data_IF_180772587357
#
_entry.id   IF_180772587357
#
_cell.length_a   1.000
_cell.length_b   1.000
_cell.length_c   1.000
_cell.angle_alpha   90.00
_cell.angle_beta   90.00
_cell.angle_gamma   90.00
#
_symmetry.space_group_name_H-M   'P 1'
#
loop_
_entity.id
_entity.type
_entity.pdbx_description
1 polymer ?
#
# COMPACT_ATOMS: atom_id res chain seq x y z
N UNK A 1 -2.30 -19.38 -12.14
CA UNK A 1 -0.74 -19.93 -11.78
C UNK A 1 0.41 -18.06 -11.38
N UNK A 2 -0.76 -17.50 -12.52
CA UNK A 2 0.94 -16.12 -11.81
C UNK A 2 0.20 -14.78 -10.86
N UNK A 3 -0.91 -15.08 -10.18
CA UNK A 3 -1.53 -14.72 -9.01
C UNK A 3 -1.63 -15.07 -7.69
N UNK A 4 -1.20 -16.67 -7.81
CA UNK A 4 -0.44 -17.19 -6.47
C UNK A 4 0.78 -16.79 -6.25
N UNK A 5 1.70 -16.68 -7.03
CA UNK A 5 3.23 -16.21 -7.21
C UNK A 5 3.20 -14.71 -6.81
N UNK A 6 2.42 -14.00 -7.44
CA UNK A 6 2.52 -12.56 -6.81
C UNK A 6 1.88 -11.95 -5.02
N UNK A 7 0.56 -12.96 -4.79
CA UNK A 7 0.71 -12.87 -3.55
C UNK A 7 1.70 -13.62 -2.72
N UNK A 8 2.48 -14.65 -3.03
CA UNK A 8 3.63 -14.94 -2.56
C UNK A 8 4.63 -14.19 -2.14
N UNK A 9 4.99 -13.77 -3.33
CA UNK A 9 6.11 -12.36 -3.39
C UNK A 9 5.76 -11.42 -2.80
N UNK A 10 4.72 -10.84 -3.01
CA UNK A 10 3.63 -9.98 -2.05
C UNK A 10 3.93 -9.91 -0.89
N UNK A 11 3.48 -10.93 -0.31
CA UNK A 11 3.57 -11.35 1.37
C UNK A 11 5.29 -11.19 1.85
N UNK A 12 6.21 -11.84 0.90
CA UNK A 12 7.80 -12.02 1.51
C UNK A 12 8.08 -10.87 1.76
N UNK A 13 7.77 -9.53 0.71
CA UNK A 13 8.25 -8.11 0.64
C UNK A 13 7.48 -7.87 1.90
N UNK A 14 6.42 -7.65 2.27
CA UNK A 14 5.62 -7.55 3.28
C UNK A 14 6.40 -7.87 4.84
N UNK A 15 6.48 -9.15 4.68
CA UNK A 15 6.90 -9.60 6.02
C UNK A 15 8.43 -9.38 5.94
N UNK A 16 9.38 -9.18 5.01
CA UNK A 16 10.73 -7.93 5.05
C UNK A 16 10.89 -7.14 5.50
N UNK A 17 9.61 -6.01 5.34
CA UNK A 17 9.81 -4.77 5.70
C UNK A 17 9.06 -4.74 7.45
N UNK A 18 8.24 -5.77 7.10
CA UNK A 18 7.67 -5.49 8.75
C UNK A 18 8.54 -6.26 9.80
N UNK A 19 9.79 -6.84 9.48
CA UNK A 19 10.30 -7.19 10.12
C UNK A 19 11.56 -6.39 10.55
N UNK A 20 11.86 -5.62 9.37
CA UNK A 20 13.22 -5.06 8.91
C UNK A 20 12.87 -3.56 8.62
N UNK A 21 13.46 -2.60 9.73
CA UNK A 21 13.36 -1.23 9.17
C UNK A 21 14.10 -1.22 8.01
N UNK A 22 14.02 -1.15 6.32
CA UNK A 22 14.75 -1.32 5.01
C UNK A 22 14.50 0.26 4.33
N UNK A 23 15.53 0.68 3.97
CA UNK A 23 15.99 1.49 2.90
C UNK A 23 15.33 0.89 1.40
N UNK A 24 14.30 0.81 0.62
CA UNK A 24 14.28 -0.07 -0.34
C UNK A 24 14.58 0.71 -1.31
N UNK A 25 15.37 -0.22 -2.31
CA UNK A 25 16.27 0.73 -3.87
C UNK A 25 14.77 0.37 -4.37
N UNK A 26 14.78 1.89 -5.75
CA UNK A 26 14.57 1.94 -6.92
C UNK A 26 13.54 0.64 -7.13
N UNK A 27 14.63 -0.59 -7.62
CA UNK A 27 13.88 -1.83 -7.93
C UNK A 27 12.82 -1.97 -7.58
N UNK A 28 12.84 -2.30 -5.83
CA UNK A 28 11.53 -2.94 -5.32
C UNK A 28 10.68 -2.06 -5.37
N UNK A 29 10.65 -0.88 -5.08
CA UNK A 29 9.42 -0.30 -6.00
C UNK A 29 8.38 -0.50 -7.02
N UNK A 30 9.34 -0.63 -8.08
CA UNK A 30 9.16 -1.41 -9.20
C UNK A 30 8.66 -2.67 -9.27
N UNK A 31 9.11 -3.21 -8.13
CA UNK A 31 8.53 -4.82 -8.07
C UNK A 31 6.95 -4.40 -7.72
N UNK A 32 7.19 -4.13 -6.50
CA UNK A 32 5.57 -3.89 -5.93
C UNK A 32 4.67 -3.21 -6.84
N UNK A 33 5.08 -1.80 -7.73
CA UNK A 33 3.96 -1.43 -8.50
C UNK A 33 3.57 -2.98 -9.51
N UNK A 34 4.59 -3.21 -9.89
CA UNK A 34 4.07 -4.28 -10.87
C UNK A 34 2.87 -5.53 -9.88
N UNK A 35 3.65 -5.81 -8.61
CA UNK A 35 2.89 -6.82 -8.42
C UNK A 35 1.14 -6.45 -7.76
N UNK A 36 0.75 -4.77 -7.43
CA UNK A 36 -0.27 -4.28 -7.44
C UNK A 36 -0.65 -4.24 -8.68
N UNK A 37 0.11 -4.54 -9.82
CA UNK A 37 -0.75 -3.87 -11.09
C UNK A 37 -1.29 -5.30 -11.75
N UNK A 38 -0.37 -6.34 -11.54
CA UNK A 38 -1.21 -8.00 -12.05
C UNK A 38 -2.23 -8.31 -11.08
N UNK A 39 -2.43 -8.12 -9.59
CA UNK A 39 -3.46 -8.38 -8.90
C UNK A 39 -4.58 -7.76 -9.51
N UNK A 40 -6.08 -8.55 -9.89
CA UNK A 40 -7.70 -8.04 -10.36
C UNK A 40 -7.59 -7.26 -9.04
N UNK A 41 -8.47 -5.96 -9.32
CA UNK A 41 -8.94 -5.12 -8.06
C UNK A 41 -10.00 -5.10 -7.71
N UNK A 42 -11.10 -6.49 -8.61
CA UNK A 42 -12.44 -6.89 -7.83
C UNK A 42 -12.31 -8.15 -6.98
N UNK A 43 -10.72 -8.55 -6.77
CA UNK A 43 -10.80 -10.15 -6.01
C UNK A 43 -11.51 -9.66 -5.00
N UNK A 44 -11.99 -10.47 -3.88
CA UNK A 44 -12.15 -10.63 -2.36
C UNK A 44 -10.81 -11.17 -1.89
N UNK A 45 -10.28 -10.19 -0.98
CA UNK A 45 -9.38 -10.48 0.21
C UNK A 45 -8.74 -11.53 -0.14
N UNK A 46 -8.28 -12.14 -0.84
CA UNK A 46 -8.00 -13.80 -0.82
C UNK A 46 -7.43 -14.40 0.66
N UNK A 47 -7.75 -15.52 1.05
CA UNK A 47 -7.31 -16.61 2.54
C UNK A 47 -5.46 -16.10 2.75
N UNK A 48 -5.10 -15.60 1.95
CA UNK A 48 -3.94 -15.13 2.07
C UNK A 48 -3.53 -14.00 3.19
N UNK A 49 -4.43 -13.61 3.17
CA UNK A 49 -4.42 -11.62 4.01
C UNK A 49 -3.14 -10.69 3.40
N UNK A 50 -2.65 -10.70 2.32
CA UNK A 50 -1.41 -10.15 1.71
C UNK A 50 -1.75 -8.65 1.72
N UNK A 51 -3.37 -8.44 1.05
CA UNK A 51 -3.63 -7.17 0.93
C UNK A 51 -3.63 -6.19 2.84
N UNK A 52 -4.25 -6.91 3.36
CA UNK A 52 -4.07 -6.44 4.78
C UNK A 52 -3.34 -6.54 5.64
N UNK A 53 -1.65 -6.74 5.27
CA UNK A 53 -0.57 -6.21 5.47
C UNK A 53 0.10 -5.10 5.08
N UNK A 54 -0.43 -4.95 3.76
CA UNK A 54 0.29 -3.19 3.07
C UNK A 54 0.04 -1.90 3.96
N UNK A 55 -0.92 -2.04 4.69
CA UNK A 55 -0.94 -0.45 5.65
C UNK A 55 -0.19 -0.66 6.55
N UNK A 56 0.11 -1.39 7.13
CA UNK A 56 1.15 -1.49 7.67
C UNK A 56 2.55 -1.79 7.26
N UNK A 57 2.63 -2.15 6.48
CA UNK A 57 4.22 -1.83 5.79
C UNK A 57 4.75 -0.73 4.91
N UNK A 58 2.99 0.36 4.89
CA UNK A 58 2.88 2.23 4.66
C UNK A 58 3.56 2.50 5.82
N UNK A 59 2.90 1.98 7.22
CA UNK A 59 3.31 2.62 8.13
C UNK A 59 4.87 2.83 8.54
N UNK A 60 5.58 1.08 8.52
CA UNK A 60 6.71 1.17 8.46
C UNK A 60 7.81 2.13 7.47
N UNK A 61 7.31 1.78 6.05
CA UNK A 61 8.16 2.44 5.71
C UNK A 61 8.50 4.31 5.06
N UNK A 62 7.17 4.54 5.67
CA UNK A 62 6.92 6.34 5.96
C UNK A 62 8.48 7.04 6.27
N UNK A 63 8.68 6.70 7.80
CA UNK A 63 9.53 7.45 8.45
C UNK A 63 10.56 7.30 7.73
N UNK A 64 11.18 5.91 6.75
CA UNK A 64 12.48 6.10 7.04
C UNK A 64 12.41 6.58 5.30
N UNK A 65 11.49 6.78 4.63
CA UNK A 65 11.01 6.94 3.19
C UNK A 65 10.72 8.15 2.45
N UNK A 66 10.56 9.41 3.83
CA UNK A 66 9.70 10.41 4.01
C UNK A 66 9.82 11.37 2.16
N UNK A 67 10.85 11.72 1.91
CA UNK A 67 11.23 12.06 0.86
C UNK A 67 10.66 11.18 -0.96
N UNK A 68 10.47 9.95 -0.48
CA UNK A 68 10.58 9.46 -1.78
C UNK A 68 9.04 9.23 -2.12
N UNK A 69 8.98 10.06 -3.73
CA UNK A 69 7.93 10.03 -4.59
C UNK A 69 7.41 8.63 -4.97
N UNK A 70 7.88 7.80 -5.17
CA UNK A 70 7.96 6.21 -5.28
C UNK A 70 6.90 5.71 -4.55
N UNK A 71 7.24 5.78 -3.24
CA UNK A 71 6.31 5.57 -1.41
C UNK A 71 4.95 6.14 -2.07
N UNK A 72 5.05 7.22 -2.05
CA UNK A 72 3.41 8.00 -2.47
C UNK A 72 2.83 7.27 -3.34
N UNK A 73 3.86 7.68 -4.72
CA UNK A 73 2.51 6.96 -5.53
C UNK A 73 2.20 5.71 -5.98
N UNK A 74 2.89 4.72 -4.96
CA UNK A 74 2.86 3.12 -4.61
C UNK A 74 1.35 3.64 -3.51
N UNK A 75 1.47 4.29 -2.41
CA UNK A 75 0.59 4.29 -1.56
C UNK A 75 -0.78 4.42 -2.43
N UNK A 76 -0.32 5.77 -3.17
CA UNK A 76 -1.88 6.14 -4.46
C UNK A 76 -2.79 4.90 -5.10
N UNK A 77 -1.41 4.32 -5.69
CA UNK A 77 -1.99 2.64 -6.60
C UNK A 77 -2.73 2.01 -5.57
N UNK A 78 -2.28 1.49 -4.73
CA UNK A 78 -2.89 0.82 -2.95
C UNK A 78 -4.13 1.43 -3.07
N UNK A 79 -3.99 2.18 -2.68
CA UNK A 79 -5.72 2.83 -1.95
C UNK A 79 -6.49 3.11 -3.83
N UNK A 80 -5.77 3.62 -4.49
CA UNK A 80 -7.17 3.63 -5.85
C UNK A 80 -7.65 2.51 -6.24
N UNK A 81 -6.55 1.40 -6.16
CA UNK A 81 -7.10 -0.09 -6.79
C UNK A 81 -7.73 -0.83 -5.58
N UNK A 82 -7.28 -1.07 -4.58
CA UNK A 82 -7.76 -1.93 -3.57
C UNK A 82 -8.30 -1.23 -2.33
N UNK A 83 -8.67 0.49 -2.39
CA UNK A 83 -9.40 0.91 -1.41
C UNK A 83 -10.90 0.64 -1.35
N UNK A 84 -11.55 -0.52 -2.15
CA UNK A 84 -12.89 -0.83 -1.85
C UNK A 84 -12.93 -2.01 -0.68
N UNK A 85 -11.34 -2.41 -0.95
CA UNK A 85 -11.40 -3.69 -0.11
C UNK A 85 -10.48 -3.52 1.33
N UNK A 86 -10.23 -2.12 1.59
CA UNK A 86 -9.59 -1.88 2.75
C UNK A 86 -10.60 -1.60 3.67
N UNK A 87 -10.78 -2.16 4.74
CA UNK A 87 -11.44 -1.53 6.32
C UNK A 87 -11.36 0.09 6.50
N UNK A 88 -12.08 0.86 7.04
CA UNK A 88 -11.35 2.37 7.33
C UNK A 88 -10.43 2.34 7.86
N UNK A 89 -10.27 1.39 9.26
CA UNK A 89 -8.46 1.48 9.86
C UNK A 89 -7.33 1.71 9.12
N UNK A 90 -7.29 0.28 8.06
CA UNK A 90 -6.38 0.34 7.22
C UNK A 90 -6.21 1.11 6.39
N UNK A 91 -7.43 2.33 5.67
CA UNK A 91 -7.27 3.69 5.13
C UNK A 91 -6.44 4.86 5.85
N UNK A 92 -7.08 4.93 7.01
CA UNK A 92 -6.87 5.68 8.00
C UNK A 92 -5.21 5.16 8.71
N UNK A 93 -4.71 3.96 8.70
CA UNK A 93 -3.22 4.30 8.86
C UNK A 93 -2.26 4.58 7.15
N UNK A 94 -3.01 4.45 6.34
CA UNK A 94 -2.16 4.69 5.20
C UNK A 94 -2.47 6.32 5.01
N UNK A 95 -3.15 7.15 5.33
CA UNK A 95 -3.83 8.08 5.44
C UNK A 95 -2.59 9.05 6.67
N UNK A 96 -3.12 8.35 7.49
CA UNK A 96 -1.18 8.77 8.31
C UNK A 96 -0.14 8.24 8.23
N UNK A 97 0.43 7.28 7.34
CA UNK A 97 1.43 6.95 6.83
C UNK A 97 1.82 8.09 5.57
N UNK A 98 1.06 8.33 4.97
CA UNK A 98 1.12 9.59 4.03
C UNK A 98 1.52 11.09 4.65
N UNK A 99 0.79 11.27 5.71
CA UNK A 99 1.40 12.41 6.85
C UNK A 99 2.57 12.76 7.05
N UNK A 100 2.97 11.44 6.90
CA UNK A 100 4.95 11.64 7.37
C UNK A 100 5.79 11.88 6.12
N UNK A 101 5.29 11.85 4.85
CA UNK A 101 6.16 12.30 3.62
C UNK A 101 6.35 13.53 3.71
N UNK A 102 7.32 13.85 3.05
CA UNK A 102 7.80 15.32 2.78
C UNK A 102 7.02 15.98 1.55
N UNK A 103 6.62 15.02 0.56
CA UNK A 103 6.27 15.47 -0.85
C UNK A 103 5.19 15.97 -1.30
N UNK A 104 5.19 16.89 -2.09
CA UNK A 104 3.67 17.54 -2.31
C UNK A 104 2.19 16.19 -2.62
N UNK A 105 3.07 15.54 -3.30
CA UNK A 105 2.20 13.96 -3.78
C UNK A 105 1.33 13.44 -2.67
N UNK A 106 1.90 13.51 -1.36
CA UNK A 106 0.86 12.93 -0.18
C UNK A 106 -0.58 13.16 -0.04
N UNK A 107 -0.66 14.90 -0.33
CA UNK A 107 -2.26 15.21 -0.14
C UNK A 107 -3.14 14.16 -1.09
N UNK A 108 -2.55 13.66 -2.15
CA UNK A 108 -3.33 12.88 -3.48
C UNK A 108 -3.70 11.65 -2.60
N UNK A 109 -3.08 11.16 -1.79
CA UNK A 109 -2.94 9.67 -1.27
C UNK A 109 -3.83 9.78 0.37
N UNK A 110 -3.91 11.15 1.13
CA UNK A 110 -4.86 11.59 2.17
C UNK A 110 -6.19 11.43 1.45
N UNK A 111 -6.52 12.48 0.89
CA UNK A 111 -7.72 12.59 -0.19
C UNK A 111 -8.37 10.86 -0.97
N UNK A 112 -7.70 10.51 -1.26
CA UNK A 112 -8.17 9.56 -2.07
C UNK A 112 -8.40 8.19 -0.86
N UNK A 113 -7.87 8.41 0.34
CA UNK A 113 -8.15 7.11 1.24
C UNK A 113 -9.15 7.99 2.00
N UNK A 114 -9.42 9.58 2.04
CA UNK A 114 -10.90 9.70 2.80
C UNK A 114 -11.96 10.01 2.36
N UNK A 115 -11.92 9.86 0.82
CA UNK A 115 -12.81 9.43 -0.30
C UNK A 115 -13.46 7.90 0.23
N UNK A 116 -12.69 7.17 0.21
CA UNK A 116 -12.93 5.33 0.27
C UNK A 116 -13.64 5.24 1.43
N UNK A 117 -12.57 5.99 2.39
CA UNK A 117 -13.88 5.88 3.80
C UNK A 117 -15.03 6.23 4.09
N UNK A 118 -15.02 7.75 3.41
CA UNK A 118 -16.58 8.44 3.61
C UNK A 118 -17.64 6.99 2.20
N UNK A 119 -17.03 7.08 1.47
CA UNK A 119 -17.96 5.78 0.48
C UNK A 119 -18.75 4.25 1.27
N UNK A 120 -17.97 4.19 2.30
CA UNK A 120 -17.53 3.04 3.49
C UNK A 120 -18.71 3.30 4.68
N UNK A 121 -19.23 4.65 4.91
CA UNK A 121 -19.87 5.01 5.76
C UNK A 121 -21.51 5.26 5.05
N UNK A 122 -21.71 5.48 4.04
CA UNK A 122 -22.97 5.52 3.60
C UNK A 122 -23.39 4.39 2.93
#
# INVERSE_FOLDING_TARGET
MPLVAAESVGTGIATLVLERAVVLGDSAYLVMEALLSVVPADRPLSASGWLKRWPSVMQKMAPVNQDSKKLCSLMLLLVNKFGAHLDIPDLDRISSAAGLLTVPQKKAVVLAAARKAEKKKN
#
